data_IF_238907254162
#
_entry.id   IF_238907254162
#
_cell.length_a   1.000
_cell.length_b   1.000
_cell.length_c   1.000
_cell.angle_alpha   90.00
_cell.angle_beta   90.00
_cell.angle_gamma   90.00
#
_symmetry.space_group_name_H-M   'P 1'
#
loop_
_entity.id
_entity.type
_entity.pdbx_description
1 polymer ?
#
# COMPACT_ATOMS: atom_id res chain seq x y z
N UNK A 1 -48.72 -6.50 -25.50
CA UNK A 1 -48.04 -6.17 -26.45
C UNK A 1 -46.21 -6.17 -25.95
N UNK A 2 -45.43 -6.36 -26.77
CA UNK A 2 -44.10 -7.05 -26.38
C UNK A 2 -42.86 -5.62 -26.04
N UNK A 3 -42.33 -6.42 -24.92
CA UNK A 3 -40.85 -5.95 -25.12
C UNK A 3 -39.96 -4.53 -25.62
N UNK A 4 -39.37 -3.92 -24.94
CA UNK A 4 -37.71 -3.42 -25.50
C UNK A 4 -37.62 -2.01 -25.16
N UNK A 5 -36.83 -1.22 -24.13
CA UNK A 5 -35.24 -1.81 -24.35
C UNK A 5 -34.74 -1.21 -23.03
N UNK A 6 -33.38 -1.92 -22.92
CA UNK A 6 -32.57 -1.45 -21.42
C UNK A 6 -31.34 -0.13 -22.32
N UNK A 7 -30.57 0.32 -21.19
CA UNK A 7 -29.78 1.32 -21.31
C UNK A 7 -29.59 2.67 -21.65
N UNK A 8 -29.62 3.14 -20.52
CA UNK A 8 -28.05 4.22 -20.88
C UNK A 8 -27.67 4.80 -18.90
N UNK A 9 -27.07 4.34 -18.38
CA UNK A 9 -26.19 5.66 -17.72
C UNK A 9 -25.48 4.42 -16.59
N UNK A 10 -24.58 3.48 -16.96
CA UNK A 10 -23.87 2.40 -16.20
C UNK A 10 -22.09 3.20 -17.18
N UNK A 11 -21.48 3.97 -16.67
CA UNK A 11 -20.87 4.93 -17.67
C UNK A 11 -19.57 5.83 -16.99
N UNK A 12 -19.87 5.97 -15.47
CA UNK A 12 -18.89 6.44 -14.79
C UNK A 12 -18.10 5.69 -13.39
N UNK A 13 -17.85 4.78 -13.83
CA UNK A 13 -16.94 3.51 -13.02
C UNK A 13 -15.68 2.96 -13.54
N UNK A 14 -15.41 3.14 -14.63
CA UNK A 14 -14.49 2.74 -15.44
C UNK A 14 -13.17 4.07 -15.81
N UNK A 15 -12.61 4.35 -14.38
CA UNK A 15 -11.36 5.75 -14.56
C UNK A 15 -10.53 5.22 -13.02
N UNK A 16 -10.19 4.07 -13.58
CA UNK A 16 -8.80 3.89 -12.86
C UNK A 16 -8.03 2.75 -13.54
N UNK A 17 -8.35 2.47 -14.86
CA UNK A 17 -7.97 1.67 -15.80
C UNK A 17 -6.62 1.84 -16.84
N UNK A 18 -5.97 2.83 -16.13
CA UNK A 18 -4.88 3.35 -16.92
C UNK A 18 -4.17 3.73 -16.11
N UNK A 19 -3.32 2.66 -15.62
CA UNK A 19 -1.70 2.57 -15.10
C UNK A 19 -1.35 1.79 -13.70
N UNK A 20 -1.38 0.32 -14.56
CA UNK A 20 -0.72 -0.50 -13.38
C UNK A 20 -0.40 -2.52 -14.30
N UNK A 21 0.44 -2.65 -15.16
CA UNK A 21 0.56 -4.09 -15.87
C UNK A 21 1.74 -4.48 -15.03
N UNK A 22 2.55 -3.79 -15.06
CA UNK A 22 4.15 -4.34 -14.80
C UNK A 22 4.04 -5.21 -12.80
N UNK A 23 3.09 -4.37 -12.09
CA UNK A 23 2.88 -4.95 -10.35
C UNK A 23 1.99 -6.51 -11.20
N UNK A 24 1.29 -7.04 -11.78
CA UNK A 24 0.87 -8.28 -11.90
C UNK A 24 1.48 -8.85 -12.18
N UNK A 25 2.42 -8.91 -13.50
CA UNK A 25 3.72 -9.28 -13.82
C UNK A 25 4.34 -10.12 -12.58
N UNK A 26 4.86 -9.29 -11.53
CA UNK A 26 5.58 -9.10 -10.66
C UNK A 26 5.40 -10.38 -9.35
N UNK A 27 4.02 -10.88 -9.83
CA UNK A 27 3.28 -11.70 -8.73
C UNK A 27 2.38 -11.15 -7.71
N UNK A 28 2.09 -9.25 -8.33
CA UNK A 28 0.85 -9.04 -7.58
C UNK A 28 -0.29 -9.41 -7.77
N UNK A 29 -1.35 -9.39 -7.07
CA UNK A 29 -2.41 -9.57 -6.95
C UNK A 29 -3.63 -8.32 -6.58
N UNK A 30 -4.60 -8.09 -7.79
CA UNK A 30 -5.84 -7.79 -8.11
C UNK A 30 -6.43 -8.29 -6.71
N UNK A 31 -7.26 -7.43 -5.58
CA UNK A 31 -8.07 -7.81 -5.02
C UNK A 31 -9.35 -6.75 -5.50
N UNK A 32 -10.16 -7.22 -5.28
CA UNK A 32 -11.78 -7.26 -5.71
C UNK A 32 -12.32 -6.50 -4.26
N UNK A 33 -12.11 -5.02 -3.76
CA UNK A 33 -13.38 -4.47 -2.65
C UNK A 33 -15.07 -5.14 -2.17
N UNK A 34 -15.00 -5.71 -1.87
CA UNK A 34 -16.70 -5.71 -1.48
C UNK A 34 -17.52 -4.95 -1.04
N UNK A 35 -18.69 -4.77 -1.20
CA UNK A 35 -19.43 -3.84 0.07
C UNK A 35 -19.60 -3.95 1.05
N UNK A 36 -19.82 -5.46 1.68
CA UNK A 36 -20.19 -5.68 2.62
C UNK A 36 -19.08 -5.38 3.16
N UNK A 37 -17.59 -5.37 3.26
CA UNK A 37 -16.42 -5.09 3.64
C UNK A 37 -16.25 -3.56 3.73
N UNK A 38 -16.75 -2.55 3.24
CA UNK A 38 -16.93 -1.03 3.25
C UNK A 38 -17.83 -0.99 4.59
N UNK A 39 -18.93 -1.75 4.44
CA UNK A 39 -19.67 -1.95 5.57
C UNK A 39 -19.24 -2.03 7.16
N UNK A 40 -18.89 -3.75 7.32
CA UNK A 40 -18.06 -3.77 8.09
C UNK A 40 -16.91 -2.97 8.78
N UNK A 41 -16.18 -2.24 7.85
CA UNK A 41 -15.03 -1.46 7.88
C UNK A 41 -15.67 -0.28 8.66
N UNK A 42 -16.89 0.17 8.76
CA UNK A 42 -17.38 1.43 9.33
C UNK A 42 -16.77 1.72 10.82
N UNK A 43 -17.17 0.32 11.44
CA UNK A 43 -16.77 0.39 12.59
C UNK A 43 -15.51 0.89 13.31
N UNK A 44 -14.41 0.75 12.15
CA UNK A 44 -12.83 1.39 12.59
C UNK A 44 -12.56 2.48 12.06
N UNK A 45 -13.70 3.09 11.67
CA UNK A 45 -13.48 4.49 10.95
C UNK A 45 -13.16 5.31 12.07
N UNK A 46 -12.06 6.01 12.16
CA UNK A 46 -11.71 7.55 13.18
C UNK A 46 -11.10 8.83 12.27
N UNK A 47 -11.24 9.87 12.65
CA UNK A 47 -10.86 10.95 12.27
C UNK A 47 -11.05 11.39 10.72
N UNK A 48 -10.53 11.45 9.96
CA UNK A 48 -10.08 11.84 8.84
C UNK A 48 -9.35 11.04 7.61
N UNK A 49 -10.01 9.15 8.55
CA UNK A 49 -9.45 8.78 7.16
C UNK A 49 -10.13 8.20 6.47
N UNK A 50 -9.24 8.30 4.95
CA UNK A 50 -9.89 7.95 3.31
C UNK A 50 -11.06 6.72 3.69
N UNK A 51 -12.02 6.47 2.27
CA UNK A 51 -12.28 5.35 2.21
C UNK A 51 -11.96 3.91 1.70
N UNK A 52 -10.56 4.29 1.09
CA UNK A 52 -9.69 3.45 0.42
C UNK A 52 -8.26 3.36 1.54
N UNK A 53 -8.22 4.32 2.32
CA UNK A 53 -7.88 3.36 3.77
C UNK A 53 -7.69 2.71 4.99
N UNK A 54 -9.51 3.42 4.82
CA UNK A 54 -10.25 2.19 6.16
C UNK A 54 -10.31 1.05 5.45
N UNK A 55 -10.49 0.55 3.79
CA UNK A 55 -10.66 -0.66 3.32
C UNK A 55 -9.36 -1.30 3.16
N UNK A 56 -8.69 -0.72 3.18
CA UNK A 56 -7.29 -1.25 2.99
C UNK A 56 -6.71 -1.95 4.58
N UNK A 57 -6.71 -0.91 5.45
CA UNK A 57 -7.15 -1.97 6.90
C UNK A 57 -7.90 -2.93 7.15
N UNK A 58 -9.46 -2.83 6.64
CA UNK A 58 -10.11 -3.71 6.97
C UNK A 58 -9.80 -4.86 6.16
N UNK A 59 -8.88 -5.39 5.23
CA UNK A 59 -8.99 -6.30 4.72
C UNK A 59 -7.15 -6.61 4.96
N UNK A 60 -6.43 -6.09 5.57
CA UNK A 60 -5.20 -6.50 6.41
C UNK A 60 -5.41 -6.89 7.47
N UNK A 61 -6.38 -6.45 8.16
CA UNK A 61 -6.62 -6.95 9.50
C UNK A 61 -7.83 -8.12 8.97
N UNK A 62 -8.23 -8.53 8.31
CA UNK A 62 -9.05 -9.47 8.02
C UNK A 62 -8.73 -10.86 7.33
N UNK A 63 -7.28 -10.52 6.64
CA UNK A 63 -6.53 -11.71 5.86
C UNK A 63 -5.31 -11.69 6.47
N UNK A 64 -5.00 -11.29 7.90
CA UNK A 64 -3.92 -11.59 8.27
C UNK A 64 -2.98 -11.03 7.39
N UNK A 65 -2.57 -10.11 6.69
CA UNK A 65 -1.75 -9.10 6.07
C UNK A 65 -1.16 -8.31 6.69
N UNK A 66 0.09 -8.15 6.31
CA UNK A 66 0.99 -6.51 6.98
C UNK A 66 0.46 -5.64 5.71
N UNK A 67 0.52 -4.50 6.06
CA UNK A 67 0.20 -3.32 5.89
C UNK A 67 1.45 -2.20 5.29
N UNK A 68 1.53 -1.72 3.99
CA UNK A 68 2.80 -0.80 3.98
C UNK A 68 2.07 0.26 3.93
N UNK A 69 2.20 1.61 4.39
CA UNK A 69 1.83 3.12 4.33
C UNK A 69 2.94 3.60 5.12
N UNK A 70 2.79 5.45 4.32
CA UNK A 70 3.72 6.09 5.10
C UNK A 70 2.57 7.03 5.49
N UNK A 71 1.41 6.99 5.72
CA UNK A 71 0.39 7.89 6.26
C UNK A 71 0.04 7.72 7.29
N UNK A 72 -0.10 8.84 8.10
CA UNK A 72 0.00 8.63 9.91
C UNK A 72 -1.25 8.28 10.28
N UNK A 73 -2.47 8.99 9.73
CA UNK A 73 -3.78 8.20 10.14
C UNK A 73 -3.56 6.56 10.55
N UNK A 74 -4.06 6.06 8.76
CA UNK A 74 -3.63 4.55 8.64
C UNK A 74 -2.74 4.09 9.56
N UNK A 75 -1.09 4.36 9.57
CA UNK A 75 -0.37 3.36 10.66
C UNK A 75 -1.02 3.85 11.99
N UNK A 76 -1.50 4.96 12.70
CA UNK A 76 -2.11 4.70 13.82
C UNK A 76 -3.25 4.03 14.14
N UNK A 77 -4.07 3.61 13.13
CA UNK A 77 -5.42 2.89 13.33
C UNK A 77 -4.74 1.98 13.28
N UNK A 78 -3.93 0.72 12.71
CA UNK A 78 -3.40 -0.39 12.42
C UNK A 78 -2.50 -0.66 13.33
N UNK A 79 -1.84 0.19 14.32
CA UNK A 79 -1.20 -0.28 16.01
C UNK A 79 -2.04 -0.16 16.82
N UNK A 80 -2.96 0.24 16.91
CA UNK A 80 -4.23 0.29 17.64
C UNK A 80 -5.09 -0.70 17.44
N UNK A 81 -4.80 -1.60 16.65
CA UNK A 81 -5.51 -2.59 16.05
C UNK A 81 -4.72 -3.62 15.85
N UNK A 82 -3.55 -3.52 16.41
CA UNK A 82 -2.97 -4.83 16.09
C UNK A 82 -2.54 -5.82 14.74
N UNK A 83 -2.86 -4.57 13.70
CA UNK A 83 -2.30 -5.05 12.35
C UNK A 83 -0.78 -4.55 12.39
N UNK A 84 -0.12 -5.62 11.75
CA UNK A 84 1.57 -5.53 11.63
C UNK A 84 1.77 -4.00 10.20
N UNK A 85 2.12 -2.95 10.39
CA UNK A 85 2.23 -1.61 9.74
C UNK A 85 3.80 -1.25 9.81
N UNK A 86 3.76 -0.76 7.89
CA UNK A 86 5.65 -0.67 7.48
C UNK A 86 5.47 0.41 7.06
N UNK A 87 6.27 1.01 6.89
CA UNK A 87 6.42 2.23 5.80
C UNK A 87 7.52 1.46 4.86
N UNK A 88 7.79 2.78 3.56
CA UNK A 88 8.39 2.41 2.36
C UNK A 88 9.83 1.79 2.74
N UNK A 89 10.72 2.40 3.58
CA UNK A 89 12.13 2.18 3.95
C UNK A 89 12.19 0.63 4.26
N UNK A 90 11.10 0.11 4.95
CA UNK A 90 11.38 -1.29 5.23
C UNK A 90 11.60 -2.29 4.18
N UNK A 91 10.72 -1.94 3.38
CA UNK A 91 10.92 -3.09 2.14
C UNK A 91 12.39 -3.26 1.32
N UNK A 92 13.09 -1.81 1.56
CA UNK A 92 14.82 -2.21 1.07
C UNK A 92 15.23 -2.84 2.51
N UNK A 93 15.15 -2.98 3.81
CA UNK A 93 15.42 -3.82 4.66
C UNK A 93 14.91 -5.02 4.47
N UNK A 94 13.59 -5.84 4.15
CA UNK A 94 13.20 -7.07 4.24
C UNK A 94 14.32 -7.17 2.83
N UNK A 95 14.08 -6.57 1.84
CA UNK A 95 15.09 -7.08 0.58
C UNK A 95 16.54 -7.32 0.51
N UNK A 96 17.34 -6.40 1.31
CA UNK A 96 18.50 -6.91 2.14
C UNK A 96 18.72 -8.39 2.89
N UNK A 97 17.32 -8.31 3.83
CA UNK A 97 17.66 -9.19 4.89
C UNK A 97 17.63 -10.70 4.08
N UNK A 98 16.51 -11.02 3.71
CA UNK A 98 16.09 -12.03 2.75
C UNK A 98 17.24 -12.25 1.05
N UNK A 99 18.11 -11.43 1.01
CA UNK A 99 18.98 -11.57 0.27
C UNK A 99 18.18 -11.41 -1.51
N UNK A 100 17.48 -10.83 -1.63
CA UNK A 100 16.58 -10.55 -2.78
C UNK A 100 16.91 -9.86 -3.92
N UNK A 101 18.12 -8.94 -3.56
CA UNK A 101 19.00 -8.14 -3.63
C UNK A 101 20.02 -8.00 -3.53
N UNK A 102 21.19 -6.90 -4.62
CA UNK A 102 21.90 -6.91 -4.37
C UNK A 102 22.65 -5.48 -3.60
N UNK A 103 23.42 -5.33 -2.58
CA UNK A 103 23.62 -3.84 -1.36
C UNK A 103 23.76 -2.77 -2.74
N UNK A 104 24.72 -3.06 -3.68
CA UNK A 104 24.53 -1.77 -4.96
C UNK A 104 22.96 -1.10 -5.25
N UNK A 105 22.20 -2.54 -5.29
CA UNK A 105 21.37 -1.79 -6.03
C UNK A 105 20.36 -1.38 -4.96
N UNK A 106 20.55 -1.85 -3.86
CA UNK A 106 19.61 -1.31 -2.59
C UNK A 106 19.93 0.34 -1.94
N UNK A 107 21.23 0.43 -2.56
CA UNK A 107 21.74 1.40 -2.21
C UNK A 107 21.07 2.25 -3.36
N UNK A 108 21.14 2.31 -4.65
CA UNK A 108 20.58 3.48 -5.89
C UNK A 108 18.86 2.98 -5.42
N UNK A 109 17.96 2.44 -5.08
CA UNK A 109 16.79 2.34 -4.77
C UNK A 109 16.39 3.24 -3.41
N UNK A 110 17.40 3.57 -2.52
CA UNK A 110 17.45 4.09 -1.23
C UNK A 110 17.66 5.40 -1.51
N UNK A 111 18.67 6.03 -2.80
CA UNK A 111 18.72 7.48 -3.07
C UNK A 111 17.59 7.40 -3.78
N UNK A 112 16.66 7.36 -4.63
CA UNK A 112 15.75 7.63 -5.42
C UNK A 112 14.72 7.89 -4.24
N UNK A 113 14.64 6.76 -3.34
CA UNK A 113 13.39 7.14 -2.65
C UNK A 113 13.51 8.49 -2.11
N UNK A 114 14.84 8.85 -1.67
CA UNK A 114 15.21 9.99 -0.50
C UNK A 114 15.30 10.78 -1.24
N UNK A 115 15.56 11.41 -2.58
CA UNK A 115 15.42 12.16 -3.83
C UNK A 115 13.65 12.28 -4.01
N UNK A 116 12.77 11.87 -3.99
CA UNK A 116 11.68 11.56 -4.29
C UNK A 116 10.81 12.33 -3.10
N UNK A 117 10.60 11.47 -1.86
CA UNK A 117 10.15 12.35 -0.69
C UNK A 117 10.91 12.47 0.47
N UNK A 118 10.90 13.84 0.60
CA UNK A 118 11.75 14.20 1.80
C UNK A 118 10.72 14.22 3.45
N UNK A 119 9.99 13.66 3.34
CA UNK A 119 9.25 13.31 4.35
C UNK A 119 9.95 11.89 5.14
N UNK A 120 10.60 11.27 4.08
CA UNK A 120 11.29 9.89 4.80
C UNK A 120 12.67 10.41 5.80
N UNK A 121 12.23 9.56 7.20
CA UNK A 121 13.31 9.81 8.42
C UNK A 121 14.45 9.33 8.45
N UNK A 122 15.36 10.58 8.22
CA UNK A 122 16.83 10.63 7.41
C UNK A 122 17.64 9.94 8.24
N UNK A 123 17.05 9.45 9.64
CA UNK A 123 18.34 8.73 10.77
C UNK A 123 17.93 7.01 10.06
N UNK A 124 16.59 6.86 9.61
CA UNK A 124 16.49 5.56 8.88
C UNK A 124 17.28 5.33 8.46
N UNK A 125 17.08 6.42 6.49
CA UNK A 125 17.78 6.58 5.93
C UNK A 125 19.56 6.00 6.03
N UNK A 126 20.34 6.93 7.01
CA UNK A 126 21.50 6.80 6.85
C UNK A 126 21.34 5.31 7.78
N UNK A 127 20.91 4.76 8.67
CA UNK A 127 21.31 3.60 9.30
C UNK A 127 21.12 2.70 7.95
N UNK A 128 20.18 2.51 6.88
CA UNK A 128 20.12 1.71 6.07
C UNK A 128 21.32 2.04 5.21
N UNK A 129 22.10 3.24 4.84
CA UNK A 129 23.37 3.12 4.31
C UNK A 129 24.07 2.70 4.92
N UNK A 130 24.28 2.91 6.15
CA UNK A 130 25.54 2.13 6.53
C UNK A 130 25.23 0.50 6.70
N UNK A 131 24.09 -0.21 7.27
CA UNK A 131 23.76 -1.77 6.87
C UNK A 131 24.15 -2.04 5.42
N UNK A 132 23.78 -1.80 4.25
CA UNK A 132 24.09 -2.29 3.24
C UNK A 132 25.59 -1.61 2.79
N UNK A 133 26.28 -0.78 3.05
CA UNK A 133 27.79 -0.19 2.66
C UNK A 133 27.65 0.85 1.38
N UNK A 134 26.58 1.64 1.38
CA UNK A 134 26.60 2.61 0.31
C UNK A 134 27.76 3.81 0.72
N UNK A 135 28.23 3.93 -0.93
CA UNK A 135 29.99 4.80 -0.84
C UNK A 135 28.86 6.09 -1.09
#
# INVERSE_FOLDING_TARGET
>A
MLSCSQNASLSKQTAFTQNSDHSLEAGGQLVETKIEWFQAAQVYRQGNLSNPDLLNFYYAKTQRRLLLTNEKPLRTLCQQQNVTVHGTLWVIQEAYQRKLSTPATLCQWLETLSNLDRRLPKQVINQLKDTLGCS
#
